data_IF_478785431686
#
_entry.id   IF_478785431686
#
_cell.length_a   1.000
_cell.length_b   1.000
_cell.length_c   1.000
_cell.angle_alpha   90.00
_cell.angle_beta   90.00
_cell.angle_gamma   90.00
#
_symmetry.space_group_name_H-M   'P 1'
#
loop_
_entity.id
_entity.type
_entity.pdbx_description
1 polymer ?
#
# COMPACT_ATOMS: atom_id res chain seq x y z
N UNK A 1 -31.11 -6.37 6.93
CA UNK A 1 -30.30 -5.75 5.38
C UNK A 1 -29.85 -6.47 4.70
N UNK A 2 -30.12 -5.67 3.53
CA UNK A 2 -29.55 -6.21 2.00
C UNK A 2 -28.29 -6.74 2.41
N UNK A 3 -27.65 -7.95 1.54
CA UNK A 3 -25.96 -8.29 1.90
C UNK A 3 -25.40 -6.88 0.92
N UNK A 4 -24.43 -6.54 2.26
CA UNK A 4 -23.59 -5.55 1.26
C UNK A 4 -22.44 -5.73 0.31
N UNK A 5 -22.24 -5.52 -0.31
CA UNK A 5 -20.88 -6.40 -1.53
C UNK A 5 -20.09 -6.14 -0.44
N UNK A 6 -19.07 -6.74 -0.62
CA UNK A 6 -17.57 -7.14 -0.45
C UNK A 6 -17.02 -6.22 -1.53
N UNK A 7 -16.05 -5.23 -0.91
CA UNK A 7 -15.39 -4.25 -1.92
C UNK A 7 -13.71 -4.90 -2.03
N UNK A 8 -13.30 -4.76 -3.11
CA UNK A 8 -11.87 -5.65 -2.93
C UNK A 8 -11.44 -3.93 -4.02
N UNK A 9 -10.70 -2.98 -3.32
CA UNK A 9 -9.84 -1.68 -3.87
C UNK A 9 -8.79 -1.74 -3.99
N UNK A 10 -8.05 -1.82 -5.14
CA UNK A 10 -6.65 -2.12 -5.41
C UNK A 10 -6.18 -0.93 -5.86
N UNK A 11 -4.96 -0.17 -4.96
CA UNK A 11 -4.07 0.96 -5.62
C UNK A 11 -2.58 0.59 -5.87
N UNK A 12 -1.88 1.05 -6.95
CA UNK A 12 -0.33 0.70 -7.07
C UNK A 12 -0.05 2.18 -7.20
N UNK A 13 1.13 2.50 -6.37
CA UNK A 13 1.77 3.56 -5.81
C UNK A 13 2.68 4.20 -7.35
N UNK A 14 2.80 5.15 -7.98
CA UNK A 14 2.98 5.32 -8.86
C UNK A 14 2.75 5.03 -10.06
N UNK A 15 1.92 3.78 -10.29
CA UNK A 15 1.51 3.35 -12.03
C UNK A 15 0.75 4.61 -12.74
N UNK A 16 1.59 4.97 -13.82
CA UNK A 16 0.86 5.41 -15.02
C UNK A 16 0.49 5.07 -15.72
N UNK A 17 -1.16 5.66 -16.14
CA UNK A 17 -2.38 4.67 -16.38
C UNK A 17 -1.41 4.50 -18.04
N UNK A 18 -0.68 5.08 -19.04
CA UNK A 18 -0.38 4.57 -20.15
C UNK A 18 0.67 3.53 -20.03
N UNK A 19 0.66 3.11 -18.85
CA UNK A 19 1.80 1.73 -18.63
C UNK A 19 0.53 0.58 -18.85
N UNK A 20 -1.04 0.98 -18.85
CA UNK A 20 -1.68 -0.44 -19.00
C UNK A 20 -1.76 -0.47 -20.26
N UNK A 21 -2.18 -2.11 -20.34
CA UNK A 21 -2.31 -2.57 -22.31
C UNK A 21 -3.78 -1.66 -22.44
N UNK A 22 -4.82 -2.04 -21.70
CA UNK A 22 -6.12 -1.23 -21.76
C UNK A 22 -6.73 0.20 -22.21
N UNK A 23 -5.29 1.00 -21.70
CA UNK A 23 -4.92 2.31 -22.42
C UNK A 23 -4.46 2.30 -23.42
N UNK A 24 -3.54 1.46 -24.51
CA UNK A 24 -3.01 1.51 -25.50
C UNK A 24 -1.23 1.60 -25.50
N UNK A 25 -0.73 0.77 -24.32
CA UNK A 25 0.86 0.66 -24.45
C UNK A 25 0.93 -0.26 -25.47
N UNK A 26 2.04 0.00 -25.95
CA UNK A 26 2.41 -0.30 -27.66
C UNK A 26 2.94 -2.30 -26.67
N UNK A 27 4.03 -2.05 -25.79
CA UNK A 27 4.85 -3.27 -25.75
C UNK A 27 3.88 -4.34 -24.27
N UNK A 28 3.79 -3.16 -23.12
CA UNK A 28 3.43 -3.83 -21.84
C UNK A 28 2.16 -4.73 -22.54
N UNK A 29 1.83 -5.66 -21.59
CA UNK A 29 0.34 -6.52 -21.50
C UNK A 29 -0.05 -6.43 -20.29
N UNK A 30 -0.94 -6.07 -19.93
CA UNK A 30 -1.71 -6.34 -18.32
C UNK A 30 -2.98 -6.87 -18.53
N UNK A 31 -2.88 -8.17 -19.35
CA UNK A 31 -4.11 -9.22 -19.25
C UNK A 31 -5.58 -9.04 -18.58
N UNK A 32 -4.94 -9.31 -16.96
CA UNK A 32 -6.02 -9.14 -15.66
C UNK A 32 -6.38 -8.01 -15.91
N UNK A 33 -5.54 -6.68 -15.62
CA UNK A 33 -6.20 -5.50 -15.68
C UNK A 33 -7.09 -5.71 -16.61
N UNK A 34 -6.84 -5.74 -17.68
CA UNK A 34 -7.59 -5.42 -19.18
C UNK A 34 -8.84 -5.91 -19.23
N UNK A 35 -9.10 -7.69 -18.28
CA UNK A 35 -9.88 -8.37 -18.38
C UNK A 35 -10.77 -7.73 -17.04
N UNK A 36 -10.60 -6.48 -16.15
CA UNK A 36 -11.67 -5.98 -15.22
C UNK A 36 -11.59 -4.68 -16.22
N UNK A 37 -11.21 -4.26 -16.80
CA UNK A 37 -11.56 -3.19 -17.48
C UNK A 37 -13.02 -3.14 -18.69
N UNK A 38 -12.58 -4.38 -18.89
CA UNK A 38 -13.49 -4.97 -20.04
C UNK A 38 -14.91 -5.48 -19.60
N UNK A 39 -14.95 -5.93 -18.41
CA UNK A 39 -16.54 -6.02 -17.19
C UNK A 39 -16.77 -5.04 -16.90
N UNK A 40 -15.63 -4.07 -16.60
CA UNK A 40 -16.31 -2.72 -15.77
C UNK A 40 -16.66 -1.56 -16.35
N UNK A 41 -16.31 -0.43 -15.64
CA UNK A 41 -15.62 0.93 -16.32
C UNK A 41 -14.78 1.08 -16.25
N UNK A 42 -14.13 1.89 -17.43
CA UNK A 42 -12.68 2.40 -17.88
C UNK A 42 -13.00 4.08 -17.47
N UNK A 43 -12.30 4.60 -16.54
CA UNK A 43 -11.84 6.53 -16.63
C UNK A 43 -11.35 6.95 -17.18
N UNK A 44 -11.32 7.55 -18.48
CA UNK A 44 -10.59 7.90 -19.48
C UNK A 44 -9.67 9.43 -18.58
N UNK A 45 -10.19 9.79 -17.92
CA UNK A 45 -9.66 11.19 -17.50
C UNK A 45 -10.09 10.87 -15.73
N UNK A 46 -9.19 10.36 -15.32
CA UNK A 46 -8.82 10.51 -13.55
C UNK A 46 -8.09 11.01 -13.18
N UNK A 47 -8.05 12.16 -12.41
CA UNK A 47 -7.07 12.75 -11.99
C UNK A 47 -6.93 12.94 -10.12
N UNK A 48 -5.56 13.02 -9.93
CA UNK A 48 -5.26 13.11 -8.42
C UNK A 48 -5.29 14.20 -7.96
N UNK A 49 -5.46 14.54 -6.56
CA UNK A 49 -5.06 16.08 -6.16
C UNK A 49 -3.80 16.88 -5.93
N UNK A 50 -2.72 15.20 -6.05
CA UNK A 50 -1.46 15.67 -5.57
C UNK A 50 -0.91 14.99 -6.39
N UNK A 51 0.85 15.02 -7.09
CA UNK A 51 1.75 14.62 -7.44
C UNK A 51 2.37 13.70 -6.21
N UNK A 52 1.88 13.89 -4.99
CA UNK A 52 2.68 13.46 -3.69
C UNK A 52 2.15 12.02 -3.39
N UNK A 53 2.73 11.06 -2.73
CA UNK A 53 2.12 9.86 -2.62
C UNK A 53 0.95 10.41 -1.09
N UNK A 54 1.57 10.79 -0.01
CA UNK A 54 0.88 11.31 1.00
C UNK A 54 -0.22 12.37 1.00
N UNK A 55 -0.06 13.42 0.27
CA UNK A 55 -1.28 14.08 0.16
C UNK A 55 -2.42 13.73 -1.06
N UNK A 56 -1.85 12.69 -1.92
CA UNK A 56 -2.90 12.46 -2.93
C UNK A 56 -3.27 11.73 -2.09
N UNK A 57 -3.03 10.51 -0.96
CA UNK A 57 -3.76 9.37 -0.22
C UNK A 57 -4.59 9.87 0.48
N UNK A 58 -3.94 10.91 1.03
CA UNK A 58 -5.17 11.70 2.20
C UNK A 58 -6.63 12.23 1.56
N UNK A 59 -5.99 12.54 0.56
CA UNK A 59 -7.16 13.38 -0.52
C UNK A 59 -8.03 12.18 -0.92
N UNK A 60 -7.60 11.19 -1.80
CA UNK A 60 -8.81 9.75 -1.49
C UNK A 60 -9.20 9.41 -0.29
N UNK A 61 -8.46 9.02 0.76
CA UNK A 61 -9.20 8.68 2.10
C UNK A 61 -10.34 9.67 2.81
N UNK A 62 -10.37 10.56 2.54
CA UNK A 62 -11.02 11.89 3.09
C UNK A 62 -11.70 12.13 2.40
N UNK A 63 -11.76 12.06 0.68
CA UNK A 63 -12.89 12.52 -0.28
C UNK A 63 -12.55 13.88 -0.49
N UNK A 64 -11.27 14.90 0.34
CA UNK A 64 -11.16 15.92 0.26
C UNK A 64 -9.99 16.39 -0.77
N UNK A 65 -9.88 17.92 -1.24
CA UNK A 65 -8.91 18.17 -1.66
C UNK A 65 -7.44 18.69 -0.34
N UNK A 66 -6.44 19.02 -0.96
CA UNK A 66 -5.23 18.95 -0.32
C UNK A 66 -5.38 20.37 0.91
N UNK A 67 -5.92 21.15 0.21
CA UNK A 67 -5.92 22.30 0.93
C UNK A 67 -7.33 22.27 2.23
N UNK A 68 -8.16 21.26 2.09
CA UNK A 68 -9.09 21.29 3.25
C UNK A 68 -8.65 20.52 3.71
N UNK A 69 -8.19 19.21 3.91
CA UNK A 69 -7.62 18.02 4.80
C UNK A 69 -6.27 18.84 5.60
N UNK A 70 -5.76 19.42 4.72
CA UNK A 70 -4.43 19.79 5.18
C UNK A 70 -2.75 18.86 4.87
N UNK A 71 -2.85 18.11 5.22
CA UNK A 71 -1.99 16.85 4.92
C UNK A 71 -1.57 16.74 3.50
N UNK A 72 -0.56 18.37 3.60
CA UNK A 72 0.29 18.76 2.37
C UNK A 72 1.28 17.86 1.67
N UNK A 73 1.98 16.92 2.43
CA UNK A 73 2.91 16.77 1.87
C UNK A 73 3.56 15.06 2.79
N UNK A 74 4.16 14.20 2.36
CA UNK A 74 4.44 13.21 3.06
C UNK A 74 5.12 13.33 4.12
N UNK A 75 4.99 12.72 5.54
CA UNK A 75 5.02 13.16 6.73
C UNK A 75 4.20 14.39 7.29
N UNK A 76 3.71 15.15 6.80
CA UNK A 76 2.28 16.10 7.72
C UNK A 76 1.07 14.78 7.57
N UNK A 77 0.69 14.85 9.24
CA UNK A 77 -0.37 13.84 9.46
C UNK A 77 -1.65 14.98 9.09
N UNK A 78 -2.54 13.30 8.65
CA UNK A 78 -3.92 13.76 8.69
C UNK A 78 -4.29 14.21 10.25
N UNK A 79 -4.54 15.23 10.33
CA UNK A 79 -5.56 14.91 11.60
C UNK A 79 -6.63 14.39 12.63
N UNK A 80 -6.26 14.46 13.57
CA UNK A 80 -7.50 13.72 13.88
C UNK A 80 -8.91 14.17 14.24
N UNK A 81 -9.69 12.92 13.99
CA UNK A 81 -11.42 13.87 13.74
C UNK A 81 -11.49 14.03 11.90
N UNK A 82 -10.69 14.43 11.37
CA UNK A 82 -11.25 14.10 9.93
C UNK A 82 -11.45 12.44 9.37
N UNK A 83 -12.43 12.49 9.02
CA UNK A 83 -13.92 11.32 8.66
C UNK A 83 -12.98 10.74 7.47
N UNK A 84 -12.79 9.53 7.65
CA UNK A 84 -11.90 8.78 6.35
C UNK A 84 -12.79 7.40 5.38
N UNK A 85 -12.30 6.80 4.80
CA UNK A 85 -13.07 6.14 4.30
C UNK A 85 -13.49 5.10 4.98
N UNK A 86 -12.30 4.10 5.89
CA UNK A 86 -12.67 2.96 6.69
C UNK A 86 -13.85 3.79 7.72
N UNK A 87 -13.93 5.08 8.27
CA UNK A 87 -14.49 5.38 9.62
C UNK A 87 -15.70 5.22 8.90
N UNK A 88 -16.32 5.85 7.39
CA UNK A 88 -17.64 5.97 6.75
C UNK A 88 -18.20 4.35 6.66
N UNK A 89 -17.22 3.25 6.35
CA UNK A 89 -18.01 2.02 6.07
C UNK A 89 -17.86 1.11 7.54
N UNK A 90 -16.83 1.30 8.65
CA UNK A 90 -17.23 0.60 9.79
C UNK A 90 -19.04 0.54 10.48
N UNK A 91 -19.42 1.85 10.63
CA UNK A 91 -20.58 1.96 11.37
C UNK A 91 -21.50 1.40 10.05
N UNK A 92 -21.51 0.88 9.04
CA UNK A 92 -22.46 0.19 8.21
C UNK A 92 -21.90 -1.24 8.48
N UNK A 93 -21.65 -1.41 9.20
CA UNK A 93 -21.04 -2.99 9.26
C UNK A 93 -20.03 -3.89 8.67
N UNK A 94 -19.41 -2.91 8.07
CA UNK A 94 -18.25 -3.44 6.63
C UNK A 94 -17.26 -3.27 7.77
N UNK A 95 -16.70 -4.63 7.54
CA UNK A 95 -15.36 -5.24 8.10
C UNK A 95 -14.16 -4.37 7.28
N UNK A 96 -13.04 -3.37 7.78
CA UNK A 96 -12.01 -2.36 6.86
C UNK A 96 -11.06 -3.06 7.22
N UNK A 97 -10.21 -3.59 6.41
CA UNK A 97 -8.83 -4.33 6.00
C UNK A 97 -7.74 -3.68 5.15
N UNK A 98 -6.78 -3.49 5.87
CA UNK A 98 -5.47 -3.04 4.91
C UNK A 98 -4.24 -4.15 4.68
N UNK A 99 -4.30 -3.96 3.54
CA UNK A 99 -2.67 -5.09 2.87
C UNK A 99 -1.86 -3.85 2.21
N UNK A 100 -0.83 -3.82 2.94
CA UNK A 100 0.32 -2.86 2.06
C UNK A 100 0.11 -1.43 2.76
N UNK A 101 0.29 -0.78 1.64
CA UNK A 101 0.97 0.63 2.23
C UNK A 101 -0.30 2.09 2.61
N UNK A 102 -0.31 2.50 3.41
CA UNK A 102 -1.07 3.71 3.23
C UNK A 102 -0.50 4.91 3.30
N UNK A 103 0.73 5.17 3.54
CA UNK A 103 1.28 5.86 3.77
C UNK A 103 1.26 7.28 4.86
N UNK A 104 0.31 7.13 5.81
CA UNK A 104 -0.28 8.00 6.74
C UNK A 104 0.87 8.12 7.52
N UNK A 105 0.74 9.33 7.73
CA UNK A 105 1.45 9.56 8.75
C UNK A 105 0.51 10.01 10.35
N UNK A 106 0.85 9.28 11.15
CA UNK A 106 -0.21 9.50 12.66
C UNK A 106 -0.49 10.82 13.17
N UNK A 107 -1.25 11.57 13.27
CA UNK A 107 -1.28 12.64 14.35
C UNK A 107 -1.26 12.42 15.67
N UNK A 108 0.33 11.97 16.14
CA UNK A 108 0.31 11.70 17.86
C UNK A 108 -0.03 12.62 18.18
N UNK A 109 0.34 13.72 18.51
CA UNK A 109 -0.18 15.27 18.81
C UNK A 109 -1.65 15.14 19.37
N UNK A 110 -2.39 15.79 18.31
CA UNK A 110 -3.65 15.28 18.34
C UNK A 110 -4.23 14.34 19.51
N UNK A 111 -3.87 12.65 18.79
CA UNK A 111 -4.12 11.70 20.07
C UNK A 111 -3.77 12.26 21.13
N UNK A 112 -2.43 12.44 21.95
CA UNK A 112 -2.37 12.57 22.82
C UNK A 112 -3.27 13.73 23.83
N UNK A 113 -3.61 14.86 22.79
CA UNK A 113 -4.50 15.47 23.59
C UNK A 113 -5.68 15.57 23.46
N UNK A 114 -5.82 14.26 23.15
CA UNK A 114 -7.53 13.79 23.14
C UNK A 114 -7.45 12.47 24.15
N UNK A 115 -6.15 12.45 24.58
CA UNK A 115 -5.97 11.17 25.15
C UNK A 115 -6.37 9.86 24.84
N UNK A 116 -6.24 9.61 23.07
CA UNK A 116 -6.11 8.45 22.70
C UNK A 116 -4.60 7.83 22.45
N UNK A 117 -4.83 6.42 22.84
CA UNK A 117 -3.53 5.86 23.01
C UNK A 117 -2.60 5.10 21.49
N UNK A 118 -2.03 5.56 21.06
CA UNK A 118 -1.44 5.03 19.81
C UNK A 118 -1.69 3.92 19.14
N UNK A 119 -1.60 2.53 20.67
CA UNK A 119 -1.35 1.33 20.58
C UNK A 119 -2.93 0.45 20.30
N UNK A 120 -4.12 1.83 20.96
CA UNK A 120 -5.39 1.28 20.94
C UNK A 120 -5.63 1.12 19.60
N UNK A 121 -7.18 0.36 19.56
CA UNK A 121 -7.64 0.16 18.29
C UNK A 121 -8.28 1.05 17.83
N UNK A 122 -8.85 2.26 18.62
CA UNK A 122 -9.08 3.35 18.12
C UNK A 122 -7.86 4.34 17.69
N UNK A 123 -6.84 3.93 18.56
CA UNK A 123 -5.49 5.21 17.88
C UNK A 123 -4.65 4.21 16.23
N UNK A 124 -5.20 2.65 16.52
CA UNK A 124 -5.00 2.28 15.15
C UNK A 124 -5.64 2.71 14.03
N UNK A 125 -7.01 2.38 14.27
CA UNK A 125 -7.79 3.14 13.01
C UNK A 125 -7.49 4.34 12.88
N UNK A 126 -7.40 5.15 13.33
CA UNK A 126 -6.74 6.51 13.39
C UNK A 126 -6.09 6.96 12.81
N UNK A 127 -4.75 5.99 12.59
CA UNK A 127 -3.46 6.29 11.89
C UNK A 127 -3.45 5.34 10.62
N UNK A 128 -4.87 4.42 10.38
CA UNK A 128 -4.72 3.58 9.45
C UNK A 128 -5.67 4.20 8.39
N UNK A 129 -6.41 5.38 8.86
CA UNK A 129 -7.16 5.83 7.38
C UNK A 129 -8.81 4.86 7.68
N UNK A 130 -9.16 4.22 8.84
CA UNK A 130 -10.28 4.14 9.48
C UNK A 130 -10.13 2.55 8.97
N UNK A 131 -8.89 2.25 8.68
CA UNK A 131 -8.67 0.22 8.68
C UNK A 131 -7.94 -1.00 9.35
N UNK A 132 -8.39 -1.54 9.59
CA UNK A 132 -7.79 -2.43 10.46
C UNK A 132 -6.36 -2.76 9.77
N UNK A 133 -5.07 -2.96 9.72
CA UNK A 133 -3.81 -3.06 9.44
C UNK A 133 -3.48 -4.81 9.48
N UNK A 134 -4.28 -5.88 8.38
CA UNK A 134 -4.08 -6.96 8.28
C UNK A 134 -2.86 -7.15 7.63
N UNK A 135 -2.17 -6.73 7.33
CA UNK A 135 -0.51 -6.61 6.72
C UNK A 135 -0.42 -5.06 6.63
N UNK A 136 0.89 -4.73 7.28
CA UNK A 136 0.80 -3.23 7.09
C UNK A 136 2.18 -3.29 6.33
N UNK A 137 3.11 -2.79 4.90
CA UNK A 137 3.96 -2.59 4.50
C UNK A 137 3.96 -1.56 3.62
N UNK A 138 4.90 -0.20 4.00
CA UNK A 138 4.96 1.05 3.20
C UNK A 138 6.13 0.85 2.56
N UNK A 139 7.06 0.05 2.04
CA UNK A 139 8.11 -0.12 1.44
C UNK A 139 9.30 0.30 1.89
N UNK A 140 9.60 0.95 3.14
CA UNK A 140 10.45 0.96 3.99
C UNK A 140 11.37 0.20 4.52
N UNK A 141 12.79 0.38 4.54
CA UNK A 141 13.45 -0.96 4.90
C UNK A 141 14.09 -0.52 6.56
N UNK A 142 14.36 -1.33 7.27
CA UNK A 142 14.31 -1.28 9.04
C UNK A 142 14.85 0.12 9.32
N UNK A 143 15.78 0.71 8.61
CA UNK A 143 16.39 2.29 9.40
C UNK A 143 15.59 2.84 9.11
N UNK A 144 14.14 2.98 8.64
CA UNK A 144 13.00 4.00 8.87
C UNK A 144 11.95 4.39 10.45
N UNK A 145 11.74 5.45 10.23
CA UNK A 145 10.56 5.95 11.55
C UNK A 145 9.75 4.33 11.70
N UNK A 146 9.71 3.45 10.85
CA UNK A 146 8.32 2.74 10.92
C UNK A 146 8.73 1.86 11.95
N UNK A 147 8.68 -0.27 10.94
CA UNK A 147 8.75 -0.46 12.09
C UNK A 147 10.38 -1.63 11.46
N UNK A 148 11.19 -1.43 13.02
CA UNK A 148 12.91 -2.06 12.04
C UNK A 148 12.80 -3.52 11.94
N UNK A 149 11.80 -4.18 11.88
CA UNK A 149 11.97 -5.26 11.93
C UNK A 149 10.34 -6.55 10.73
N UNK A 150 10.06 -5.66 9.77
CA UNK A 150 9.16 -5.36 8.22
C UNK A 150 8.95 -7.03 8.67
N UNK A 151 7.50 -6.92 8.72
CA UNK A 151 6.94 -8.79 8.43
C UNK A 151 7.44 -9.52 7.20
N UNK A 152 7.54 -8.87 5.76
CA UNK A 152 8.05 -8.87 4.71
C UNK A 152 9.92 -9.55 4.62
N UNK A 153 10.45 -8.45 5.59
CA UNK A 153 12.01 -9.13 6.40
C UNK A 153 11.98 -11.03 6.85
N UNK A 154 10.92 -11.02 7.81
CA UNK A 154 10.79 -12.14 8.42
C UNK A 154 10.40 -13.78 7.08
N UNK A 155 9.47 -13.39 6.29
CA UNK A 155 8.91 -13.43 5.44
C UNK A 155 10.24 -14.42 4.76
N UNK A 156 11.00 -13.00 3.71
CA UNK A 156 12.40 -13.76 3.40
C UNK A 156 13.45 -14.33 4.09
N UNK A 157 13.41 -14.19 5.25
CA UNK A 157 14.21 -14.80 5.65
C UNK A 157 13.80 -16.49 5.81
N UNK A 158 12.39 -16.68 6.48
CA UNK A 158 11.96 -18.05 6.04
C UNK A 158 11.87 -18.47 4.84
N UNK A 159 12.36 -17.87 3.82
CA UNK A 159 12.49 -18.40 2.39
C UNK A 159 13.63 -18.82 1.96
N UNK A 160 14.42 -18.69 3.17
CA UNK A 160 16.13 -18.55 3.18
C UNK A 160 16.57 -17.71 2.52
N UNK A 161 15.81 -16.36 2.37
CA UNK A 161 16.67 -14.87 1.71
C UNK A 161 17.50 -14.11 2.96
N UNK A 162 18.48 -14.71 4.00
CA UNK A 162 19.00 -13.84 5.26
C UNK A 162 19.21 -13.08 4.79
N UNK A 163 20.15 -12.25 5.77
CA UNK A 163 21.16 -11.19 5.72
C UNK A 163 20.62 -10.01 7.14
N UNK A 164 21.33 -9.42 7.35
CA UNK A 164 21.20 -8.57 8.15
C UNK A 164 19.37 -7.31 7.89
N UNK A 165 19.63 -7.26 6.95
CA UNK A 165 18.29 -6.50 6.21
C UNK A 165 17.74 -6.97 4.73
N UNK A 166 17.14 -7.90 4.70
CA UNK A 166 16.64 -9.24 3.56
C UNK A 166 16.25 -8.12 2.80
N UNK A 167 15.36 -6.82 2.69
CA UNK A 167 15.06 -6.12 1.87
C UNK A 167 15.87 -5.39 1.34
N UNK A 168 16.61 -4.71 1.19
CA UNK A 168 17.74 -4.42 0.94
C UNK A 168 19.10 -5.29 0.02
N UNK A 169 19.19 -6.25 1.33
CA UNK A 169 20.05 -7.52 0.36
C UNK A 169 19.28 -8.31 -0.47
N UNK A 170 18.13 -7.91 -1.23
CA UNK A 170 17.01 -9.43 -1.91
C UNK A 170 16.63 -8.33 -2.84
N UNK A 171 15.19 -7.67 -2.13
CA UNK A 171 13.95 -7.19 -2.91
C UNK A 171 14.65 -5.60 -3.32
N UNK A 172 15.62 -4.68 -2.90
CA UNK A 172 15.39 -3.51 -3.29
C UNK A 172 17.34 -3.79 -4.03
N UNK A 173 17.57 -4.88 -4.21
CA UNK A 173 19.03 -4.82 -5.29
C UNK A 173 18.86 -5.86 -6.17
N UNK A 174 20.12 -5.79 -7.16
CA UNK A 174 20.79 -6.65 -8.40
C UNK A 174 21.73 -7.64 -8.00
N UNK A 175 22.48 -8.14 -8.98
CA UNK A 175 23.60 -9.08 -9.39
C UNK A 175 24.18 -8.18 -10.16
N UNK A 176 25.47 -7.50 -9.70
CA UNK A 176 26.57 -7.24 -11.27
C UNK A 176 26.95 -8.20 -11.72
N UNK A 177 27.91 -8.16 -12.79
CA UNK A 177 28.67 -8.68 -13.83
C UNK A 177 29.51 -9.96 -13.07
N UNK A 178 29.82 -9.20 -12.17
CA UNK A 178 31.63 -9.77 -11.15
C UNK A 178 30.78 -10.35 -9.95
N UNK A 179 29.21 -10.68 -9.74
CA UNK A 179 28.47 -10.89 -8.14
C UNK A 179 28.71 -10.00 -7.00
N UNK A 180 29.12 -8.60 -7.54
CA UNK A 180 29.12 -8.01 -6.69
C UNK A 180 27.13 -7.47 -6.41
N UNK A 181 26.98 -7.05 -5.09
CA UNK A 181 25.73 -6.58 -4.60
C UNK A 181 25.57 -5.16 -4.84
N UNK A 182 24.68 -4.65 -5.91
CA UNK A 182 24.11 -3.73 -6.69
C UNK A 182 23.15 -3.07 -5.79
N UNK A 183 22.82 -1.93 -5.33
CA UNK A 183 21.82 -1.57 -4.61
C UNK A 183 20.35 -0.85 -5.74
N UNK A 184 19.60 -0.95 -5.53
CA UNK A 184 17.95 -0.73 -5.98
C UNK A 184 18.16 1.40 -6.07
N UNK A 185 18.50 1.25 -4.97
CA UNK A 185 18.45 2.95 -4.88
C UNK A 185 19.10 4.01 -5.82
N UNK A 186 20.23 2.91 -6.85
CA UNK A 186 20.56 3.86 -7.56
C UNK A 186 19.81 3.51 -9.31
N UNK A 187 19.22 4.68 -10.03
CA UNK A 187 18.63 4.19 -10.69
C UNK A 187 19.28 3.84 -12.35
N UNK A 188 20.53 4.10 -11.93
CA UNK A 188 21.47 3.46 -12.84
C UNK A 188 21.47 1.67 -13.07
N UNK A 189 21.22 1.01 -12.22
CA UNK A 189 20.54 -0.30 -11.84
C UNK A 189 19.84 -0.80 -12.33
N UNK A 190 18.92 0.19 -12.43
CA UNK A 190 16.91 0.26 -12.63
C UNK A 190 17.11 -1.14 -14.26
N UNK A 191 17.66 -1.30 -14.78
CA UNK A 191 17.55 -2.12 -15.87
C UNK A 191 18.34 -3.73 -15.61
N UNK A 192 18.27 -3.84 -14.37
CA UNK A 192 19.25 -5.31 -14.36
C UNK A 192 18.14 -5.90 -13.50
N UNK A 193 17.41 -7.14 -13.49
CA UNK A 193 16.91 -7.64 -12.86
C UNK A 193 16.82 -7.77 -11.12
N UNK A 194 15.82 -8.27 -10.13
CA UNK A 194 16.08 -8.10 -9.02
C UNK A 194 16.65 -9.33 -8.31
N UNK A 195 17.42 -9.38 -7.25
CA UNK A 195 17.83 -11.08 -6.92
C UNK A 195 16.95 -11.37 -6.40
N UNK A 196 16.14 -10.99 -5.59
CA UNK A 196 14.42 -11.68 -4.98
C UNK A 196 14.37 -12.47 -6.44
N UNK A 197 13.58 -13.93 -5.83
CA UNK A 197 12.90 -13.96 -7.24
C UNK A 197 11.18 -13.75 -7.32
N UNK A 198 10.89 -13.79 -8.59
CA UNK A 198 9.47 -12.65 -8.60
C UNK A 198 8.26 -13.18 -7.67
N UNK A 199 8.56 -14.75 -7.66
CA UNK A 199 7.42 -15.18 -6.35
C UNK A 199 7.51 -14.88 -4.96
N UNK A 200 8.52 -14.64 -4.70
CA UNK A 200 8.96 -13.82 -3.43
C UNK A 200 9.23 -12.14 -3.46
N UNK A 201 8.78 -11.58 -4.35
CA UNK A 201 8.75 -10.47 -4.40
C UNK A 201 7.85 -9.16 -3.64
N UNK A 202 8.14 -8.68 -2.90
CA UNK A 202 6.73 -7.49 -2.73
C UNK A 202 5.86 -7.75 -2.91
N UNK A 203 5.73 -7.90 -3.89
CA UNK A 203 3.92 -7.68 -5.10
C UNK A 203 3.33 -8.95 -4.77
N UNK A 204 4.29 -9.44 -4.97
CA UNK A 204 4.03 -11.49 -4.42
C UNK A 204 3.40 -11.33 -3.08
N UNK A 205 4.44 -11.23 -1.96
CA UNK A 205 4.02 -11.33 -0.95
C UNK A 205 2.95 -10.34 0.05
N UNK A 206 2.56 -9.39 -0.69
CA UNK A 206 1.30 -8.87 -0.93
C UNK A 206 0.10 -9.21 -1.07
N UNK A 207 0.16 -9.97 -2.22
CA UNK A 207 -0.61 -10.43 -3.27
C UNK A 207 -1.23 -11.55 -2.00
N UNK A 208 -0.65 -12.18 -1.57
CA UNK A 208 -0.49 -13.26 -0.76
C UNK A 208 -1.52 -13.23 0.47
N UNK A 209 -0.96 -12.41 0.97
CA UNK A 209 -1.38 -11.63 2.26
C UNK A 209 -2.89 -11.28 2.49
N UNK A 210 -3.47 -10.21 0.79
CA UNK A 210 -4.37 -10.57 0.73
C UNK A 210 -5.70 -11.34 0.14
N UNK A 211 -4.67 -12.70 -0.55
CA UNK A 211 -5.34 -13.81 -0.73
C UNK A 211 -6.02 -14.57 0.54
N UNK A 212 -4.95 -14.54 1.87
CA UNK A 212 -5.36 -15.22 2.92
C UNK A 212 -6.49 -14.10 3.76
N UNK A 213 -5.96 -12.90 4.14
CA UNK A 213 -7.79 -12.55 4.26
C UNK A 213 -8.92 -13.01 3.54
N UNK A 214 -9.17 -12.39 2.18
CA UNK A 214 -10.16 -13.16 1.00
C UNK A 214 -10.56 -14.61 1.71
N UNK A 215 -9.48 -15.56 2.08
CA UNK A 215 -9.86 -16.70 2.57
C UNK A 215 -10.30 -16.78 3.57
N UNK A 216 -9.68 -16.20 4.40
CA UNK A 216 -10.25 -16.14 6.05
C UNK A 216 -11.47 -15.16 6.50
N UNK A 217 -11.76 -14.16 5.29
CA UNK A 217 -13.01 -13.56 5.93
C UNK A 217 -14.60 -14.12 5.77
N UNK A 218 -15.25 -14.67 7.14
CA UNK A 218 -16.42 -14.69 7.11
C UNK A 218 -17.57 -14.25 6.48
N UNK A 219 -18.65 -14.83 6.44
CA UNK A 219 -19.74 -14.05 5.97
C UNK A 219 -20.07 -12.35 5.80
N UNK A 220 -19.22 -11.60 6.78
CA UNK A 220 -19.47 -10.71 7.06
C UNK A 220 -18.82 -9.87 5.95
N UNK A 221 -19.80 -8.86 5.46
CA UNK A 221 -19.48 -7.91 4.29
C UNK A 221 -17.70 -7.24 4.62
N UNK A 222 -16.93 -6.89 3.98
CA UNK A 222 -15.61 -6.85 3.96
C UNK A 222 -15.09 -5.60 2.88
N UNK A 223 -14.21 -4.24 3.16
CA UNK A 223 -13.64 -3.88 2.48
C UNK A 223 -12.11 -4.19 2.70
N UNK A 224 -11.40 -4.52 1.64
CA UNK A 224 -10.12 -4.58 1.49
C UNK A 224 -9.75 -3.77 1.02
N UNK A 225 -8.84 -2.78 1.22
CA UNK A 225 -7.50 -2.10 0.93
C UNK A 225 -6.31 -2.57 0.59
N UNK A 226 -6.15 -3.10 -0.38
CA UNK A 226 -4.50 -3.69 -1.18
C UNK A 226 -4.10 -2.58 -1.94
N UNK A 227 -3.07 -2.33 -1.29
CA UNK A 227 -2.28 -1.23 -1.74
C UNK A 227 -0.65 -1.29 -1.77
N UNK A 228 -0.43 -2.11 -3.20
CA UNK A 228 1.12 -1.77 -3.59
C UNK A 228 1.87 -0.91 -3.63
N UNK A 229 2.70 -1.26 -3.35
CA UNK A 229 4.34 -0.40 -3.42
C UNK A 229 4.34 0.40 -5.23
N UNK A 230 4.59 -0.85 -5.53
CA UNK A 230 5.02 -1.09 -6.85
C UNK A 230 3.89 -0.72 -7.73
N UNK A 231 4.37 0.09 -9.01
CA UNK A 231 6.13 -0.03 -9.54
C UNK A 231 6.57 1.37 -8.96
N UNK A 232 6.35 1.91 -7.89
CA UNK A 232 7.13 2.91 -7.01
C UNK A 232 8.38 2.31 -7.18
N UNK A 233 10.00 3.84 -7.18
CA UNK A 233 10.71 3.13 -7.31
C UNK A 233 11.31 3.61 -5.75
N UNK A 234 12.05 2.82 -5.11
CA UNK A 234 12.90 1.39 -5.49
C UNK A 234 12.16 0.40 -5.87
#
# INVERSE_FOLDING_TARGET
>A
MANAPNILFIMCDQLRWDYLSCYGHPNLKTPHIDGIAARGVQFNRAYCQSPVCGASRMSFYTGRYVNSHGASWNFVPLRIGEQTLGDHLRPLGIRTALVGKTHMRADYMGMARLGIQAKSPEGVFASECGFEPFERDDGVHPSSSHDPNPKYNQYLREKGFGGENPWEDWANSAEGPNGELLSGWYLEHAHLPARVPAEHSETAYITGRAMDFISEADEEPWCLHLSYIKPHWP
#
